data_IF_723691742760
#
_entry.id   IF_723691742760
#
_cell.length_a   1.000
_cell.length_b   1.000
_cell.length_c   1.000
_cell.angle_alpha   90.00
_cell.angle_beta   90.00
_cell.angle_gamma   90.00
#
_symmetry.space_group_name_H-M   'P 1'
#
loop_
_entity.id
_entity.type
_entity.pdbx_description
1 polymer ?
#
# COMPACT_ATOMS: atom_id res chain seq x y z
N UNK A 1 4.11 36.10 21.50
CA UNK A 1 4.55 34.83 22.68
C UNK A 1 3.62 33.96 22.11
N UNK A 2 2.11 34.03 21.85
CA UNK A 2 1.08 33.24 21.01
C UNK A 2 1.04 32.45 19.87
N UNK A 3 2.09 33.24 19.21
CA UNK A 3 1.83 32.97 18.10
C UNK A 3 2.89 31.60 17.67
N UNK A 4 4.14 31.53 18.83
CA UNK A 4 4.81 30.68 18.60
C UNK A 4 4.36 29.18 19.12
N UNK A 5 3.60 29.05 20.50
CA UNK A 5 3.06 28.14 20.58
C UNK A 5 1.83 27.58 19.60
N UNK A 6 1.47 28.35 19.05
CA UNK A 6 -0.03 27.68 17.98
C UNK A 6 1.17 26.93 16.60
N UNK A 7 2.12 27.35 16.26
CA UNK A 7 3.07 27.28 14.65
C UNK A 7 3.69 25.86 15.85
N UNK A 8 4.32 25.60 16.84
CA UNK A 8 4.85 24.65 16.81
C UNK A 8 3.64 23.54 17.67
N UNK A 9 2.30 23.56 18.11
CA UNK A 9 1.45 23.10 17.87
C UNK A 9 0.75 22.53 16.54
N UNK A 10 0.84 23.18 15.81
CA UNK A 10 0.43 22.87 14.17
C UNK A 10 1.23 21.90 13.66
N UNK A 11 2.49 22.24 13.39
CA UNK A 11 3.82 21.23 12.75
C UNK A 11 3.32 19.86 13.76
N UNK A 12 3.31 20.09 14.99
CA UNK A 12 3.47 18.37 15.33
C UNK A 12 2.15 17.84 14.82
N UNK A 13 0.89 18.77 14.62
CA UNK A 13 -0.42 18.22 14.23
C UNK A 13 -0.17 17.54 12.98
N UNK A 14 0.83 18.12 11.94
CA UNK A 14 0.91 17.36 10.95
C UNK A 14 1.83 16.97 10.22
N UNK A 15 2.64 16.77 11.21
CA UNK A 15 3.44 15.69 11.14
C UNK A 15 3.45 13.92 11.82
N UNK A 16 2.15 14.15 12.85
CA UNK A 16 1.33 12.99 13.36
C UNK A 16 0.40 12.53 12.20
N UNK A 17 -0.04 13.70 11.77
CA UNK A 17 -1.21 13.42 10.87
C UNK A 17 -0.13 12.27 9.49
N UNK A 18 0.30 13.29 8.91
CA UNK A 18 1.63 12.47 7.73
C UNK A 18 2.07 11.06 8.16
N UNK A 19 2.57 10.42 9.47
CA UNK A 19 3.07 9.65 9.95
C UNK A 19 1.83 8.39 9.56
N UNK A 20 0.42 9.05 10.14
CA UNK A 20 -0.35 8.10 9.59
C UNK A 20 -0.80 7.74 8.76
N UNK A 21 -0.86 8.78 8.03
CA UNK A 21 -1.11 8.67 6.50
C UNK A 21 0.31 7.66 5.53
N UNK A 22 1.62 8.05 6.11
CA UNK A 22 2.52 6.94 5.85
C UNK A 22 2.56 5.65 6.23
N UNK A 23 1.76 5.11 6.92
CA UNK A 23 1.76 4.06 7.66
C UNK A 23 0.72 3.38 6.72
N UNK A 24 -0.61 4.15 7.10
CA UNK A 24 -1.72 3.52 5.88
C UNK A 24 -1.24 3.27 4.37
N UNK A 25 -0.89 4.41 3.77
CA UNK A 25 0.12 4.23 2.87
C UNK A 25 1.05 2.90 2.59
N UNK A 26 2.13 3.15 3.36
CA UNK A 26 3.03 1.38 3.61
C UNK A 26 2.46 0.32 3.52
N UNK A 27 1.64 -0.16 4.29
CA UNK A 27 0.51 -0.70 4.30
C UNK A 27 -0.26 -1.19 3.40
N UNK A 28 -0.62 -0.50 2.31
CA UNK A 28 -1.51 -0.71 1.10
C UNK A 28 -0.09 -0.95 -0.30
N UNK A 29 0.82 -0.63 0.09
CA UNK A 29 2.07 -0.63 -0.64
C UNK A 29 2.32 -2.00 -0.66
N UNK A 30 2.92 -2.40 0.83
CA UNK A 30 3.18 -3.56 1.57
C UNK A 30 2.31 -4.78 1.07
N UNK A 31 1.27 -4.49 0.76
CA UNK A 31 0.10 -5.51 0.43
C UNK A 31 0.03 -5.69 -0.84
N UNK A 32 0.07 -4.43 -1.49
CA UNK A 32 0.16 -4.68 -2.72
C UNK A 32 1.44 -5.25 -4.08
N UNK A 33 2.22 -4.79 -3.40
CA UNK A 33 3.77 -5.79 -3.36
C UNK A 33 3.65 -7.07 -3.15
N UNK A 34 3.18 -7.37 -2.45
CA UNK A 34 3.04 -8.79 -1.94
C UNK A 34 2.14 -9.78 -2.82
N UNK A 35 1.26 -9.00 -3.47
CA UNK A 35 0.28 -9.29 -4.46
C UNK A 35 0.92 -9.22 -5.64
N UNK A 36 1.64 -8.33 -6.10
CA UNK A 36 2.41 -8.64 -7.59
C UNK A 36 3.70 -9.42 -7.09
N UNK A 37 4.50 -9.41 -6.25
CA UNK A 37 4.72 -10.70 -6.47
C UNK A 37 4.84 -12.31 -5.84
N UNK A 38 3.20 -12.14 -5.52
CA UNK A 38 2.81 -13.57 -6.29
C UNK A 38 2.30 -13.99 -6.89
N UNK A 39 1.94 -12.97 -7.45
CA UNK A 39 1.36 -12.88 -9.59
C UNK A 39 2.51 -13.10 -10.21
N UNK A 40 3.55 -12.08 -10.30
CA UNK A 40 5.06 -12.32 -10.76
C UNK A 40 5.58 -13.70 -10.69
N UNK A 41 4.90 -14.20 -8.85
CA UNK A 41 6.05 -15.65 -8.54
C UNK A 41 5.31 -16.61 -9.88
N UNK A 42 4.76 -16.27 -10.46
CA UNK A 42 4.10 -17.43 -11.27
C UNK A 42 4.98 -17.37 -12.78
N UNK A 43 5.78 -16.30 -13.15
CA UNK A 43 6.81 -16.05 -14.02
C UNK A 43 8.19 -16.58 -13.42
N UNK A 44 8.32 -16.27 -12.14
CA UNK A 44 9.76 -16.99 -11.82
C UNK A 44 9.18 -18.31 -11.38
N UNK A 45 8.50 -19.38 -11.87
CA UNK A 45 7.88 -20.77 -11.64
C UNK A 45 8.00 -21.37 -10.47
N UNK A 46 7.35 -20.62 -9.31
CA UNK A 46 6.90 -20.63 -8.39
C UNK A 46 5.58 -21.57 -7.96
N UNK A 47 5.13 -21.29 -9.38
CA UNK A 47 3.73 -22.46 -9.81
C UNK A 47 3.67 -23.79 -8.91
N UNK A 48 4.86 -24.64 -9.11
CA UNK A 48 5.13 -25.60 -8.26
C UNK A 48 5.55 -25.35 -7.24
N UNK A 49 5.48 -24.95 -6.30
CA UNK A 49 5.48 -24.59 -4.60
C UNK A 49 4.36 -24.18 -4.53
N UNK A 50 2.95 -23.30 -5.44
CA UNK A 50 1.59 -23.38 -5.05
C UNK A 50 0.82 -24.15 -5.31
N UNK A 51 0.07 -25.27 -5.10
CA UNK A 51 -0.55 -26.20 -5.20
C UNK A 51 -2.03 -25.50 -5.29
N UNK A 52 -2.20 -24.12 -5.97
CA UNK A 52 -3.33 -23.75 -6.00
C UNK A 52 -4.22 -23.91 -7.40
N UNK A 53 -5.00 -24.58 -7.42
CA UNK A 53 -5.77 -24.09 -8.73
C UNK A 53 -5.01 -22.68 -9.99
N UNK A 54 -4.33 -22.92 -11.00
CA UNK A 54 -3.44 -21.95 -11.74
C UNK A 54 -4.81 -20.95 -11.85
N UNK A 55 -5.87 -21.38 -12.25
CA UNK A 55 -6.82 -20.21 -12.61
C UNK A 55 -7.14 -19.41 -11.93
N UNK A 56 -7.83 -19.53 -10.60
CA UNK A 56 -7.95 -19.22 -9.03
C UNK A 56 -6.57 -17.82 -8.96
N UNK A 57 -5.36 -18.44 -9.07
CA UNK A 57 -3.88 -17.85 -8.82
C UNK A 57 -3.74 -16.58 -9.53
N UNK A 58 -4.07 -16.81 -10.54
CA UNK A 58 -4.05 -16.16 -11.52
C UNK A 58 -5.24 -14.57 -11.43
N UNK A 59 -6.57 -14.96 -11.50
CA UNK A 59 -7.40 -14.17 -11.21
C UNK A 59 -7.35 -13.28 -10.02
N UNK A 60 -6.52 -13.85 -8.45
CA UNK A 60 -6.77 -13.83 -7.13
C UNK A 60 -5.29 -12.38 -6.78
N UNK A 61 -4.65 -12.97 -8.11
CA UNK A 61 -3.21 -12.50 -8.45
C UNK A 61 -3.96 -10.45 -8.74
N UNK A 62 -4.33 -10.66 -10.00
CA UNK A 62 -4.73 -9.86 -11.09
C UNK A 62 -5.64 -8.77 -9.98
N UNK A 63 -6.85 -9.41 -9.47
CA UNK A 63 -7.62 -8.49 -8.47
C UNK A 63 -6.92 -7.88 -7.09
N UNK A 64 -5.81 -8.76 -6.89
CA UNK A 64 -5.24 -7.88 -5.84
C UNK A 64 -4.14 -7.06 -6.08
N UNK A 65 -3.38 -7.35 -7.09
CA UNK A 65 -2.89 -5.74 -7.77
C UNK A 65 -3.82 -4.90 -8.00
N UNK A 66 -4.75 -5.11 -9.05
CA UNK A 66 -5.78 -3.73 -9.52
C UNK A 66 -6.37 -3.16 -8.30
N UNK A 67 -7.11 -3.78 -7.28
CA UNK A 67 -7.52 -3.49 -5.97
C UNK A 67 -6.53 -2.75 -5.21
N UNK A 68 -5.26 -3.22 -4.78
CA UNK A 68 -3.67 -2.88 -4.14
C UNK A 68 -3.29 -1.57 -4.88
N UNK A 69 -3.37 -1.74 -6.17
CA UNK A 69 -3.12 -0.63 -6.92
C UNK A 69 -4.04 0.44 -6.97
N UNK A 70 -5.40 0.46 -6.78
CA UNK A 70 -6.10 1.55 -6.81
C UNK A 70 -6.16 1.61 -5.20
N UNK A 71 -5.66 1.58 -4.43
CA UNK A 71 -5.68 1.57 -2.81
C UNK A 71 -4.66 2.44 -2.52
N UNK A 72 -3.20 2.76 -3.12
CA UNK A 72 -2.32 2.81 -3.52
C UNK A 72 -2.46 4.49 -4.20
N UNK A 73 -2.74 4.29 -5.12
CA UNK A 73 -3.18 5.53 -6.11
C UNK A 73 -4.26 6.56 -4.97
N UNK A 74 -5.29 6.19 -4.03
CA UNK A 74 -6.21 6.71 -3.19
C UNK A 74 -5.09 7.20 -2.27
N UNK A 75 -4.00 6.71 -1.30
CA UNK A 75 -2.94 7.09 -1.03
C UNK A 75 -2.23 7.92 -1.71
N UNK A 76 -2.10 7.79 -2.33
CA UNK A 76 -0.81 9.04 -3.14
C UNK A 76 -1.25 10.30 -3.48
N UNK A 77 -2.79 9.94 -3.89
CA UNK A 77 -3.72 11.36 -4.53
C UNK A 77 -4.11 12.18 -3.41
N UNK A 78 -3.71 11.83 -1.86
CA UNK A 78 -4.20 12.33 -1.02
C UNK A 78 -2.92 12.86 -0.19
N UNK A 79 -1.95 13.38 -1.20
CA UNK A 79 -1.01 14.37 -0.94
C UNK A 79 -1.33 15.70 -0.75
N UNK A 80 -1.52 17.02 -0.66
CA UNK A 80 -2.29 17.87 -0.25
C UNK A 80 -1.78 19.05 -1.21
#
# INVERSE_FOLDING_TARGET
>A
MNDNIEEYKDRRRKSYVMMRMIYDLGMATLLLAMGVVMLFGKYFGLEKFIQLDNMLRNIFGIVCLLYGAFRLYRGIKRDY
#
